data_IF_114909381022
#
_entry.id   IF_114909381022
#
_cell.length_a   1.000
_cell.length_b   1.000
_cell.length_c   1.000
_cell.angle_alpha   90.00
_cell.angle_beta   90.00
_cell.angle_gamma   90.00
#
_symmetry.space_group_name_H-M   'P 1'
#
loop_
_entity.id
_entity.type
_entity.pdbx_description
1 polymer ?
#
# COMPACT_ATOMS: atom_id res chain seq x y z
N UNK A 1 15.45 24.65 -7.36
CA UNK A 1 13.80 24.35 -7.68
C UNK A 1 14.22 22.87 -7.25
N UNK A 2 13.62 22.04 -7.45
CA UNK A 2 13.23 20.94 -7.35
C UNK A 2 13.02 20.01 -8.53
N UNK A 3 13.28 18.77 -8.81
CA UNK A 3 13.11 18.50 -10.16
C UNK A 3 10.89 18.39 -10.68
N UNK A 4 10.35 17.46 -9.49
CA UNK A 4 8.82 18.01 -9.90
C UNK A 4 8.47 19.02 -9.92
N UNK A 5 8.80 20.34 -9.46
CA UNK A 5 8.28 21.56 -9.62
C UNK A 5 8.83 21.87 -10.98
N UNK A 6 10.14 21.38 -11.40
CA UNK A 6 10.19 21.59 -13.04
C UNK A 6 9.42 20.73 -13.33
N UNK A 7 8.96 19.93 -13.68
CA UNK A 7 7.84 19.04 -14.17
C UNK A 7 6.67 19.71 -14.48
N UNK A 8 5.97 19.63 -13.37
CA UNK A 8 4.54 20.84 -13.37
C UNK A 8 5.11 22.14 -14.31
N UNK A 9 6.08 22.83 -14.31
CA UNK A 9 6.26 23.75 -15.08
C UNK A 9 6.42 23.57 -16.44
N UNK A 10 6.93 22.56 -16.93
CA UNK A 10 7.21 22.02 -18.38
C UNK A 10 5.68 21.62 -18.50
N UNK A 11 4.93 21.18 -18.16
CA UNK A 11 3.80 20.28 -18.11
C UNK A 11 2.71 21.42 -18.65
N UNK A 12 2.53 23.00 -17.49
CA UNK A 12 1.99 24.46 -17.96
C UNK A 12 2.17 24.48 -19.07
N UNK A 13 3.96 24.84 -19.37
CA UNK A 13 4.27 25.06 -21.04
C UNK A 13 3.41 24.12 -22.24
N UNK A 14 3.55 22.73 -21.80
CA UNK A 14 3.11 22.12 -22.98
C UNK A 14 1.94 21.99 -22.98
N UNK A 15 0.67 22.07 -22.21
CA UNK A 15 -0.69 22.48 -22.00
C UNK A 15 -0.91 23.63 -22.59
N UNK A 16 -0.60 24.47 -23.27
CA UNK A 16 -0.07 26.09 -23.40
C UNK A 16 0.32 26.11 -24.80
N UNK A 17 0.91 24.78 -25.44
CA UNK A 17 1.26 24.63 -26.90
C UNK A 17 2.33 24.80 -26.81
N UNK A 18 3.37 24.65 -25.98
CA UNK A 18 4.66 24.67 -26.06
C UNK A 18 4.90 23.34 -25.52
N UNK A 19 5.50 22.12 -27.21
CA UNK A 19 5.60 20.96 -27.51
C UNK A 19 6.97 20.58 -27.09
N UNK A 20 8.12 21.91 -26.66
CA UNK A 20 9.66 21.68 -26.91
C UNK A 20 10.07 21.81 -25.29
N UNK A 21 8.93 22.24 -24.13
CA UNK A 21 9.06 22.34 -23.24
C UNK A 21 9.84 20.87 -22.01
N UNK A 22 11.26 20.34 -22.27
CA UNK A 22 11.74 19.81 -22.10
C UNK A 22 13.00 20.37 -20.88
N UNK A 23 13.07 19.49 -19.88
CA UNK A 23 13.81 19.57 -19.03
C UNK A 23 15.18 18.82 -19.08
N UNK A 24 16.60 19.25 -19.42
CA UNK A 24 17.87 18.78 -19.76
C UNK A 24 18.31 18.12 -18.78
N UNK A 25 18.98 17.32 -18.73
CA UNK A 25 19.59 15.88 -17.82
C UNK A 25 20.53 16.68 -16.69
N UNK A 26 21.07 17.53 -17.23
CA UNK A 26 22.28 18.26 -16.53
C UNK A 26 21.89 18.96 -15.15
N UNK A 27 20.54 19.54 -15.31
CA UNK A 27 20.05 20.82 -14.38
C UNK A 27 19.33 19.67 -13.13
N UNK A 28 19.22 18.39 -13.47
CA UNK A 28 18.65 17.55 -12.37
C UNK A 28 19.29 16.10 -12.69
N UNK A 29 20.99 16.04 -12.65
CA UNK A 29 21.35 14.80 -12.78
C UNK A 29 21.38 14.14 -11.57
N UNK A 30 20.94 14.58 -10.20
CA UNK A 30 21.16 13.55 -8.96
C UNK A 30 19.54 13.13 -8.93
N UNK A 31 18.54 13.64 -9.63
CA UNK A 31 16.92 13.49 -9.55
C UNK A 31 16.56 12.61 -10.85
N UNK A 32 17.27 12.17 -11.40
CA UNK A 32 17.18 11.69 -12.73
C UNK A 32 17.77 10.50 -12.71
N UNK A 33 17.27 8.71 -13.12
CA UNK A 33 15.82 9.28 -13.80
C UNK A 33 14.31 9.00 -12.62
N UNK A 34 13.20 9.26 -13.49
CA UNK A 34 12.02 8.81 -12.59
C UNK A 34 12.05 7.81 -12.80
N UNK A 35 11.66 6.81 -11.51
CA UNK A 35 10.60 5.47 -11.97
C UNK A 35 8.57 5.84 -12.03
N UNK A 36 8.54 6.03 -12.86
CA UNK A 36 6.74 6.31 -13.23
C UNK A 36 6.20 5.35 -13.57
N UNK A 37 5.37 4.88 -12.28
CA UNK A 37 4.23 3.73 -12.53
C UNK A 37 3.05 4.56 -13.28
N UNK A 38 2.31 4.08 -14.36
CA UNK A 38 1.07 4.35 -14.62
C UNK A 38 0.00 3.10 -14.85
N UNK A 39 -0.83 3.37 -15.49
CA UNK A 39 -2.04 2.66 -16.31
C UNK A 39 -1.51 2.30 -17.96
N UNK A 40 -2.20 1.09 -18.01
CA UNK A 40 -1.88 0.08 -19.34
C UNK A 40 -2.87 0.94 -20.23
N UNK A 41 -3.28 1.68 -20.00
CA UNK A 41 -4.38 2.70 -20.87
C UNK A 41 -3.42 3.36 -22.28
N UNK A 42 -3.53 2.78 -23.39
CA UNK A 42 -2.92 3.24 -24.03
C UNK A 42 -2.98 4.66 -24.99
N UNK A 43 -3.51 5.93 -24.71
CA UNK A 43 -3.48 7.08 -24.75
C UNK A 43 -2.53 7.61 -24.20
N UNK A 44 -1.69 7.01 -22.75
CA UNK A 44 -0.85 7.33 -22.08
C UNK A 44 0.25 7.14 -22.80
N UNK A 45 0.79 6.38 -24.19
CA UNK A 45 1.60 5.97 -24.61
C UNK A 45 2.25 7.23 -25.54
N UNK A 46 1.72 8.18 -26.51
CA UNK A 46 2.11 9.50 -26.87
C UNK A 46 1.79 10.94 -26.08
N UNK A 47 1.33 10.28 -24.80
CA UNK A 47 0.94 11.57 -23.87
C UNK A 47 2.35 11.55 -23.00
N UNK A 48 2.37 10.42 -22.15
CA UNK A 48 2.73 11.05 -20.37
C UNK A 48 4.53 11.39 -21.02
N UNK A 49 5.42 10.93 -21.59
CA UNK A 49 6.52 11.28 -21.88
C UNK A 49 6.69 13.08 -22.46
N UNK A 50 5.55 13.90 -23.08
CA UNK A 50 5.69 15.08 -23.52
C UNK A 50 5.04 15.99 -21.99
N UNK A 51 3.76 15.28 -21.20
CA UNK A 51 3.45 15.68 -20.19
C UNK A 51 4.66 15.71 -19.04
N UNK A 52 5.07 15.07 -18.76
CA UNK A 52 6.97 15.02 -18.03
C UNK A 52 7.61 16.22 -18.40
N UNK A 53 7.88 16.24 -19.65
CA UNK A 53 8.83 16.85 -20.07
C UNK A 53 10.18 16.33 -19.88
N UNK A 54 10.17 15.04 -19.62
CA UNK A 54 11.31 14.20 -19.63
C UNK A 54 12.15 13.78 -20.90
N UNK A 55 13.26 13.85 -21.17
CA UNK A 55 13.64 12.80 -22.63
C UNK A 55 13.37 11.34 -21.51
N UNK A 56 13.23 10.20 -22.85
CA UNK A 56 12.38 8.78 -22.71
C UNK A 56 13.75 7.95 -21.56
N UNK A 57 15.15 8.27 -22.10
CA UNK A 57 16.05 7.65 -21.20
C UNK A 57 16.06 8.11 -19.60
N UNK A 58 15.51 9.97 -19.26
CA UNK A 58 15.25 10.00 -17.91
C UNK A 58 14.00 9.85 -17.45
N UNK A 59 13.27 8.81 -17.61
CA UNK A 59 12.11 8.38 -16.68
C UNK A 59 12.66 6.84 -16.93
N UNK A 60 11.85 5.34 -16.04
CA UNK A 60 11.73 4.42 -16.10
C UNK A 60 10.08 4.42 -16.22
N UNK A 61 9.73 3.56 -17.28
CA UNK A 61 8.04 3.40 -17.47
C UNK A 61 7.49 2.08 -17.34
N UNK A 62 6.99 2.19 -15.77
CA UNK A 62 6.52 0.42 -15.00
C UNK A 62 5.15 1.31 -15.30
N UNK A 63 4.10 0.04 -16.36
CA UNK A 63 2.94 -0.13 -15.84
C UNK A 63 2.17 -1.41 -16.25
N UNK A 64 0.97 -1.23 -15.22
CA UNK A 64 -0.23 -2.16 -15.04
C UNK A 64 -1.73 -1.58 -15.08
N UNK A 65 -2.92 -2.32 -15.15
CA UNK A 65 -4.27 -2.25 -15.18
C UNK A 65 -4.03 -0.98 -13.73
N UNK A 66 -4.63 0.06 -13.94
CA UNK A 66 -4.99 1.15 -13.20
C UNK A 66 -3.93 1.83 -12.32
N UNK A 67 -2.77 1.38 -12.82
CA UNK A 67 -1.42 2.64 -11.85
C UNK A 67 -1.87 1.47 -10.02
N UNK A 68 -1.84 0.23 -9.99
CA UNK A 68 -2.57 -0.31 -8.72
C UNK A 68 -1.40 -0.90 -7.75
N UNK A 69 -1.23 -0.48 -6.82
CA UNK A 69 -0.34 -0.87 -5.47
C UNK A 69 -1.02 -1.67 -4.43
N UNK A 70 -0.92 -3.10 -4.76
CA UNK A 70 -1.98 -3.68 -3.55
C UNK A 70 -1.41 -3.76 -2.06
N UNK A 71 -0.03 -4.22 -2.12
CA UNK A 71 0.65 -3.78 -0.69
C UNK A 71 2.16 -3.58 -0.91
N UNK A 72 2.55 -3.20 0.24
CA UNK A 72 3.92 -2.82 0.20
C UNK A 72 5.09 -4.05 0.00
N UNK A 73 4.65 -5.61 -0.45
CA UNK A 73 5.52 -6.65 -1.08
C UNK A 73 5.16 -7.38 -2.08
N UNK A 74 4.04 -6.46 -3.21
CA UNK A 74 3.19 -7.08 -3.96
C UNK A 74 4.49 -7.09 -5.24
N UNK A 75 4.09 -7.75 -6.10
CA UNK A 75 4.59 -7.67 -7.77
C UNK A 75 5.24 -6.41 -8.05
N UNK A 76 4.34 -5.83 -8.39
CA UNK A 76 4.67 -4.07 -8.59
C UNK A 76 5.25 -3.35 -7.53
N UNK A 77 5.63 -4.00 -6.56
CA UNK A 77 6.03 -3.03 -5.74
C UNK A 77 7.70 -3.47 -5.95
N UNK A 78 7.73 -4.95 -5.61
CA UNK A 78 9.55 -5.59 -6.12
C UNK A 78 9.63 -4.61 -7.96
N UNK A 79 9.17 -4.80 -8.29
CA UNK A 79 9.78 -4.50 -9.92
C UNK A 79 9.97 -2.74 -9.36
N UNK A 80 8.92 -1.63 -8.73
CA UNK A 80 9.50 -0.82 -8.67
C UNK A 80 10.60 -0.36 -7.77
N UNK A 81 10.97 -1.31 -6.76
CA UNK A 81 12.31 -1.76 -5.96
C UNK A 81 13.34 -1.75 -6.69
N UNK A 82 13.47 -2.45 -7.39
CA UNK A 82 14.31 -2.69 -8.83
C UNK A 82 14.54 -1.95 -9.80
N UNK A 83 13.53 -1.06 -10.11
CA UNK A 83 13.67 0.11 -10.92
C UNK A 83 14.73 0.79 -9.94
N UNK A 84 14.62 1.69 -8.89
CA UNK A 84 15.13 2.21 -7.75
C UNK A 84 16.91 1.45 -7.96
N UNK A 85 16.95 0.27 -7.39
CA UNK A 85 18.15 -0.32 -7.19
C UNK A 85 19.20 -0.87 -7.95
N UNK A 86 18.38 -1.18 -8.91
CA UNK A 86 19.10 -1.65 -10.50
C UNK A 86 19.22 -0.66 -11.50
N UNK A 87 18.12 -0.01 -11.83
CA UNK A 87 17.98 0.85 -12.79
C UNK A 87 18.28 2.69 -12.60
N UNK A 88 18.53 2.47 -11.27
CA UNK A 88 19.03 3.93 -10.59
C UNK A 88 18.15 5.18 -10.22
N UNK A 89 16.74 4.86 -10.31
CA UNK A 89 15.74 5.55 -10.51
C UNK A 89 16.09 6.16 -9.02
N UNK A 90 15.72 7.34 -9.33
CA UNK A 90 15.99 8.04 -7.58
C UNK A 90 15.13 9.06 -7.76
N UNK A 91 13.59 9.46 -7.60
CA UNK A 91 12.56 9.78 -7.22
C UNK A 91 11.70 8.97 -7.66
N UNK A 92 10.15 8.27 -7.25
CA UNK A 92 9.20 7.59 -7.78
C UNK A 92 8.19 8.74 -8.26
N UNK A 93 7.58 8.30 -9.31
CA UNK A 93 5.90 8.80 -9.60
C UNK A 93 5.00 7.77 -9.51
N UNK A 94 3.64 8.09 -9.09
CA UNK A 94 2.17 7.18 -9.18
C UNK A 94 1.30 8.11 -9.91
N UNK A 95 1.29 8.11 -10.98
CA UNK A 95 0.67 8.47 -12.45
C UNK A 95 -0.89 7.79 -13.04
N UNK A 96 -1.81 8.50 -11.94
CA UNK A 96 -3.29 7.75 -12.99
C UNK A 96 -3.87 9.26 -13.46
N UNK A 97 -4.67 8.62 -14.13
CA UNK A 97 -5.40 9.00 -14.83
C UNK A 97 -6.83 9.49 -15.21
N UNK A 98 -7.14 10.55 -15.55
CA UNK A 98 -8.64 11.05 -15.49
C UNK A 98 -9.50 9.48 -16.66
N UNK A 99 -10.70 9.22 -16.71
CA UNK A 99 -11.52 8.57 -17.44
C UNK A 99 -10.84 7.27 -17.37
N UNK A 100 -9.95 6.53 -16.38
CA UNK A 100 -9.61 5.03 -16.28
C UNK A 100 -10.41 4.20 -16.30
N UNK A 101 -10.48 3.72 -17.33
CA UNK A 101 -11.50 2.30 -18.08
C UNK A 101 -11.33 0.92 -16.54
N UNK A 102 -10.04 0.91 -15.77
CA UNK A 102 -10.24 0.33 -14.90
C UNK A 102 -11.42 0.26 -13.59
N UNK A 103 -10.98 2.06 -13.83
CA UNK A 103 -12.13 2.62 -12.56
C UNK A 103 -13.49 2.56 -12.48
N UNK A 104 -13.94 2.67 -14.35
CA UNK A 104 -15.43 2.86 -14.70
C UNK A 104 -16.13 1.30 -14.89
N UNK A 105 -15.21 0.32 -14.67
CA UNK A 105 -15.68 -1.06 -14.92
C UNK A 105 -16.18 -1.55 -13.70
N UNK A 106 -17.54 -1.47 -13.72
CA UNK A 106 -18.30 -2.66 -12.48
C UNK A 106 -18.01 -4.14 -12.65
N UNK A 107 -17.99 -4.58 -11.25
CA UNK A 107 -17.84 -5.95 -11.16
C UNK A 107 -18.58 -6.80 -12.11
N UNK A 108 -20.03 -6.61 -12.55
CA UNK A 108 -20.97 -6.90 -13.18
C UNK A 108 -20.58 -6.95 -14.79
N UNK A 109 -20.10 -5.79 -15.13
CA UNK A 109 -19.48 -5.51 -16.26
C UNK A 109 -18.17 -6.35 -16.29
N UNK A 110 -17.14 -6.22 -15.73
CA UNK A 110 -15.87 -7.47 -15.84
C UNK A 110 -16.18 -8.70 -15.93
N UNK A 111 -17.15 -9.16 -15.16
CA UNK A 111 -17.87 -10.78 -15.22
C UNK A 111 -18.41 -10.72 -16.43
N UNK A 112 -19.39 -10.22 -17.27
CA UNK A 112 -19.60 -9.96 -18.43
C UNK A 112 -18.68 -9.95 -19.64
N UNK A 113 -18.05 -9.21 -19.32
CA UNK A 113 -16.74 -9.00 -20.14
C UNK A 113 -15.80 -10.66 -20.14
N UNK A 114 -15.75 -11.21 -18.78
CA UNK A 114 -14.62 -12.41 -18.46
C UNK A 114 -15.68 -13.71 -19.98
N UNK A 115 -16.79 -13.51 -19.23
CA UNK A 115 -17.76 -14.37 -19.76
C UNK A 115 -17.78 -14.37 -21.38
N UNK A 116 -17.78 -13.00 -21.90
CA UNK A 116 -17.29 -13.34 -23.53
C UNK A 116 -16.28 -13.37 -24.09
N UNK A 117 -15.17 -13.34 -23.24
CA UNK A 117 -13.80 -13.95 -23.41
C UNK A 117 -13.81 -15.55 -22.69
N UNK A 118 -15.04 -16.05 -22.86
CA UNK A 118 -14.98 -17.50 -22.47
C UNK A 118 -14.36 -18.33 -21.16
N UNK A 119 -14.48 -17.12 -20.12
CA UNK A 119 -13.74 -17.63 -19.13
C UNK A 119 -15.03 -17.35 -18.14
N UNK A 120 -15.17 -18.79 -17.54
CA UNK A 120 -16.28 -19.65 -16.84
C UNK A 120 -15.80 -18.58 -15.33
N UNK A 121 -17.26 -18.55 -14.38
CA UNK A 121 -17.35 -17.35 -12.84
C UNK A 121 -16.54 -18.47 -11.85
N UNK A 122 -16.68 -19.79 -12.14
CA UNK A 122 -16.04 -20.58 -11.51
C UNK A 122 -14.33 -20.73 -11.30
N UNK A 123 -13.63 -20.14 -12.58
CA UNK A 123 -12.69 -20.12 -12.75
C UNK A 123 -11.83 -18.74 -11.89
N UNK A 124 -13.00 -17.46 -11.94
CA UNK A 124 -12.78 -16.47 -11.38
C UNK A 124 -12.47 -16.46 -9.39
N UNK A 125 -11.80 -15.58 -9.39
CA UNK A 125 -11.54 -15.37 -7.44
C UNK A 125 -13.25 -15.01 -7.23
N UNK A 126 -13.56 -15.61 -5.99
CA UNK A 126 -14.42 -15.35 -5.35
C UNK A 126 -14.81 -13.50 -5.26
N UNK A 127 -13.37 -12.81 -4.71
CA UNK A 127 -13.87 -11.48 -4.64
C UNK A 127 -12.89 -10.72 -5.30
N UNK A 128 -13.64 -10.58 -6.54
CA UNK A 128 -13.00 -9.30 -8.23
C UNK A 128 -12.89 -8.21 -7.42
N UNK A 129 -13.27 -7.40 -6.70
CA UNK A 129 -13.15 -6.45 -6.40
C UNK A 129 -11.22 -5.73 -5.59
N UNK A 130 -11.45 -7.39 -4.86
CA UNK A 130 -10.03 -6.99 -4.18
C UNK A 130 -9.31 -7.94 -5.14
N UNK A 131 -9.48 -8.72 -5.93
CA UNK A 131 -8.10 -9.49 -6.50
C UNK A 131 -8.26 -8.48 -7.67
N UNK A 132 -8.81 -8.11 -8.39
CA UNK A 132 -8.64 -6.90 -9.35
C UNK A 132 -7.62 -5.38 -9.11
N UNK A 133 -8.12 -5.42 -8.00
CA UNK A 133 -8.15 -4.21 -7.19
C UNK A 133 -8.62 -2.63 -7.35
N UNK A 134 -9.86 -3.13 -8.06
CA UNK A 134 -10.86 -1.93 -8.25
C UNK A 134 -11.49 -1.02 -7.80
N UNK A 135 -11.25 0.29 -8.19
CA UNK A 135 -11.50 1.75 -7.30
C UNK A 135 -11.94 2.14 -7.77
N UNK A 136 -13.22 3.59 -7.04
CA UNK A 136 -14.04 4.29 -7.46
C UNK A 136 -13.31 5.39 -7.68
N UNK A 137 -12.51 5.99 -7.05
CA UNK A 137 -11.56 7.51 -7.75
C UNK A 137 -10.05 6.64 -7.96
N UNK A 138 -10.02 7.46 -9.11
CA UNK A 138 -8.13 8.09 -9.73
C UNK A 138 -7.35 8.44 -9.18
N UNK A 139 -7.92 9.60 -8.15
CA UNK A 139 -7.63 10.35 -6.95
C UNK A 139 -7.05 9.77 -6.21
N UNK A 140 -8.01 8.95 -5.61
CA UNK A 140 -7.39 8.50 -4.12
C UNK A 140 -7.12 7.00 -4.67
N UNK A 141 -7.27 6.26 -5.78
CA UNK A 141 -6.12 5.19 -6.13
C UNK A 141 -5.02 5.45 -6.26
N UNK A 142 -4.33 6.94 -6.75
CA UNK A 142 -2.94 7.23 -6.90
C UNK A 142 -2.31 7.78 -5.21
N UNK A 143 -3.09 8.79 -4.63
CA UNK A 143 -2.74 9.02 -2.60
C UNK A 143 -2.80 7.40 -2.10
N UNK A 144 -4.03 6.26 -2.10
CA UNK A 144 -3.15 5.13 -1.23
C UNK A 144 -2.20 4.64 -2.28
N UNK A 145 -1.47 4.77 -3.79
CA UNK A 145 -0.84 3.79 -3.92
C UNK A 145 0.82 4.55 -3.43
N UNK A 146 0.67 5.95 -3.65
CA UNK A 146 2.06 6.74 -2.94
C UNK A 146 2.16 6.09 -1.84
N UNK A 147 0.91 6.06 -0.30
CA UNK A 147 1.41 5.53 0.80
C UNK A 147 1.92 4.27 0.93
N UNK A 148 1.41 3.42 0.39
CA UNK A 148 1.55 2.10 -0.02
C UNK A 148 3.18 1.49 -0.41
N UNK A 149 3.76 2.72 -0.83
CA UNK A 149 4.82 2.77 -1.67
C UNK A 149 6.11 3.28 -0.51
N UNK A 150 5.28 4.45 -0.09
CA UNK A 150 6.30 4.71 1.56
C UNK A 150 6.05 3.68 2.38
N UNK A 151 5.13 2.92 2.98
CA UNK A 151 5.31 1.98 4.07
C UNK A 151 6.33 0.54 3.44
N UNK A 152 6.11 0.53 2.30
CA UNK A 152 7.65 -0.46 1.71
C UNK A 152 8.75 -0.33 2.20
N UNK A 153 9.24 -1.90 3.07
CA UNK A 153 10.68 -1.95 3.00
C UNK A 153 11.43 -1.79 2.31
N UNK A 154 11.16 -2.02 1.17
CA UNK A 154 11.76 -1.82 -0.36
C UNK A 154 12.49 -0.88 -0.77
N UNK A 155 11.61 0.22 -0.38
CA UNK A 155 11.85 1.36 -0.81
C UNK A 155 12.53 2.41 0.01
N UNK A 156 13.69 3.13 0.05
CA UNK A 156 14.19 3.63 0.86
C UNK A 156 13.71 5.04 1.60
N UNK A 157 13.56 5.74 3.08
CA UNK A 157 13.36 6.88 3.36
C UNK A 157 14.08 7.73 2.60
N UNK A 158 14.88 7.94 1.62
CA UNK A 158 15.35 8.61 1.07
C UNK A 158 14.86 8.69 -0.85
N UNK A 159 14.01 8.22 -0.98
CA UNK A 159 13.65 8.05 -2.64
C UNK A 159 12.14 9.17 -2.43
N UNK A 160 12.10 10.24 -3.04
CA UNK A 160 10.62 10.51 -2.91
C UNK A 160 10.29 9.98 -3.48
N UNK A 161 8.69 9.98 -3.06
CA UNK A 161 6.95 9.57 -3.80
C UNK A 161 6.45 10.42 -3.98
N UNK A 162 6.05 10.77 -5.24
CA UNK A 162 5.26 11.43 -5.56
C UNK A 162 4.04 10.99 -5.92
N UNK A 163 2.72 11.75 -6.28
CA UNK A 163 1.22 11.13 -6.82
C UNK A 163 0.91 12.27 -7.45
N UNK A 164 0.78 11.76 -8.42
CA UNK A 164 0.23 12.65 -9.87
C UNK A 164 -0.83 12.32 -10.51
N UNK A 165 -2.11 13.13 -10.98
CA UNK A 165 -3.29 12.74 -11.47
C UNK A 165 -3.08 13.61 -12.83
N UNK A 166 -3.31 12.78 -14.07
CA UNK A 166 -2.92 13.16 -15.28
C UNK A 166 -4.70 13.41 -15.92
N UNK A 167 -4.67 14.74 -16.66
CA UNK A 167 -5.98 14.58 -17.70
C UNK A 167 -5.70 14.34 -18.88
N UNK A 168 -5.94 13.03 -19.29
CA UNK A 168 -5.83 12.26 -20.39
C UNK A 168 -6.39 13.21 -21.53
N UNK A 169 -7.16 13.87 -21.53
CA UNK A 169 -7.46 14.57 -22.78
C UNK A 169 -6.25 15.82 -23.28
N UNK A 170 -5.78 16.65 -22.09
CA UNK A 170 -5.17 17.57 -22.23
C UNK A 170 -3.27 17.35 -21.58
N UNK A 171 -3.32 16.44 -20.85
CA UNK A 171 -2.49 16.01 -20.44
C UNK A 171 -1.87 16.79 -18.92
N UNK A 172 -2.69 17.49 -18.69
CA UNK A 172 -2.59 18.44 -17.88
C UNK A 172 -1.91 17.42 -16.30
N UNK A 173 -0.79 17.86 -15.36
CA UNK A 173 -0.63 17.17 -14.53
C UNK A 173 -1.45 17.57 -13.15
N UNK A 174 -2.07 17.32 -12.30
CA UNK A 174 -2.38 17.73 -11.13
C UNK A 174 -1.12 17.24 -9.99
N UNK A 175 -0.86 17.48 -8.77
CA UNK A 175 0.21 17.15 -8.13
C UNK A 175 -0.86 16.57 -6.81
N UNK A 176 -0.92 15.64 -6.31
CA UNK A 176 -1.50 14.76 -5.73
C UNK A 176 -0.85 15.02 -4.18
N UNK A 177 0.33 14.19 -3.96
CA UNK A 177 0.88 13.94 -3.45
C UNK A 177 2.93 14.28 -3.27
N UNK A 178 2.84 15.44 -2.89
CA UNK A 178 4.45 15.98 -2.70
C UNK A 178 5.55 15.28 -2.18
N UNK A 179 6.64 14.49 -2.73
CA UNK A 179 7.28 13.47 -2.67
C UNK A 179 8.22 14.47 -1.43
N UNK A 180 8.64 15.23 -1.55
CA UNK A 180 9.61 16.21 -0.98
C UNK A 180 9.00 16.78 0.52
N UNK A 181 7.84 16.62 0.88
CA UNK A 181 7.48 17.20 1.99
C UNK A 181 7.74 16.03 2.92
N UNK A 182 7.26 14.95 2.73
CA UNK A 182 7.77 13.99 3.85
C UNK A 182 9.27 13.56 4.03
N UNK A 183 10.02 13.94 3.60
CA UNK A 183 11.27 14.11 3.61
C UNK A 183 11.85 14.93 5.15
N UNK A 184 11.11 16.06 5.03
CA UNK A 184 11.09 17.18 6.15
C UNK A 184 10.93 16.47 7.53
N UNK A 185 10.13 15.44 7.73
CA UNK A 185 9.86 15.23 9.05
C UNK A 185 10.95 13.66 9.90
N UNK A 186 11.54 13.76 8.40
CA UNK A 186 12.45 12.17 8.84
C UNK A 186 13.79 12.96 9.60
N UNK A 187 13.91 14.26 9.02
CA UNK A 187 14.86 14.76 9.31
C UNK A 187 14.91 15.81 10.69
N UNK A 188 13.93 15.64 11.73
CA UNK A 188 14.05 16.32 12.97
C UNK A 188 14.33 15.46 14.10
N UNK A 189 15.42 15.48 14.74
CA UNK A 189 15.23 14.61 15.95
C UNK A 189 14.24 15.06 16.53
N UNK A 190 13.40 13.73 17.19
CA UNK A 190 12.90 13.71 18.03
C UNK A 190 13.39 14.48 19.43
N UNK A 191 13.15 15.52 19.90
CA UNK A 191 13.75 16.21 21.06
C UNK A 191 12.36 15.95 21.90
N UNK A 192 11.93 14.51 22.29
CA UNK A 192 11.04 14.48 23.30
C UNK A 192 11.49 15.34 24.33
N UNK A 193 11.56 16.41 25.27
CA UNK A 193 11.51 16.35 26.83
C UNK A 193 10.28 16.51 27.15
N UNK A 194 10.19 15.60 28.12
CA UNK A 194 9.29 14.82 29.10
C UNK A 194 9.81 14.90 30.69
N UNK A 195 9.49 16.11 30.83
CA UNK A 195 9.82 16.70 32.24
C UNK A 195 8.95 15.64 33.32
N UNK A 196 9.99 14.74 34.15
CA UNK A 196 9.25 14.30 35.19
C UNK A 196 10.81 14.68 36.44
N UNK A 197 9.75 15.11 37.30
CA UNK A 197 10.70 15.41 38.90
C UNK A 197 11.76 15.25 39.07
N UNK A 198 12.72 16.11 39.08
CA UNK A 198 13.57 16.59 40.61
C UNK A 198 14.77 15.44 40.53
N UNK A 199 15.44 15.34 39.27
CA UNK A 199 17.09 15.35 40.03
C UNK A 199 17.51 15.55 38.57
N UNK A 200 18.91 16.47 38.54
CA UNK A 200 19.63 16.63 37.63
C UNK A 200 20.40 15.05 37.30
N UNK A 201 20.48 14.34 36.04
CA UNK A 201 21.43 13.38 35.63
C UNK A 201 22.40 14.01 34.89
N UNK A 202 23.70 13.77 34.71
CA UNK A 202 24.84 14.34 33.84
C UNK A 202 24.77 13.35 32.45
N UNK A 203 25.17 14.06 31.54
CA UNK A 203 25.44 13.39 29.84
C UNK A 203 26.31 12.46 29.76
N UNK A 204 25.15 11.21 29.64
CA UNK A 204 25.66 9.69 29.60
C UNK A 204 25.91 9.69 28.14
N UNK A 205 26.99 10.34 27.40
CA UNK A 205 27.56 9.58 25.96
C UNK A 205 27.19 8.07 25.69
N UNK A 206 26.19 7.50 25.24
CA UNK A 206 26.61 6.34 24.99
C UNK A 206 26.83 5.88 23.06
N UNK A 207 28.28 5.51 23.12
CA UNK A 207 28.97 5.26 22.04
C UNK A 207 28.76 4.15 21.64
N UNK A 208 27.80 4.01 20.62
CA UNK A 208 27.83 2.31 19.99
C UNK A 208 29.01 1.99 19.80
N UNK A 209 29.28 0.24 19.93
CA UNK A 209 30.63 -0.46 19.72
C UNK A 209 30.64 -0.46 18.32
N UNK A 210 32.15 -0.43 17.67
CA UNK A 210 32.60 -0.96 16.34
C UNK A 210 32.52 -1.94 16.20
N UNK A 211 31.64 -2.59 14.89
CA UNK A 211 31.49 -3.35 14.67
C UNK A 211 33.43 -4.16 13.75
N UNK A 212 33.76 -5.14 14.14
CA UNK A 212 35.27 -5.45 13.54
C UNK A 212 34.73 -6.69 12.74
N UNK A 213 35.08 -6.78 11.16
CA UNK A 213 34.95 -8.08 10.44
C UNK A 213 36.63 -8.54 10.92
N UNK A 214 36.08 -10.11 11.19
CA UNK A 214 36.82 -10.74 11.14
C UNK A 214 36.01 -12.63 10.76
N UNK A 215 36.46 -13.53 9.58
CA UNK A 215 36.77 -14.64 9.25
C UNK A 215 36.25 -15.58 10.23
N UNK A 216 35.03 -16.20 9.48
CA UNK A 216 35.37 -17.52 8.70
C UNK A 216 33.74 -18.61 8.23
N UNK A 217 34.38 -18.91 7.63
CA UNK A 217 33.71 -20.21 6.82
C UNK A 217 32.68 -20.70 6.19
N UNK A 218 32.07 -20.55 5.32
CA UNK A 218 30.35 -20.65 4.34
C UNK A 218 30.90 -22.46 4.50
N UNK A 219 30.31 -23.06 4.46
CA UNK A 219 30.42 -24.87 3.97
C UNK A 219 29.79 -24.88 2.62
N UNK A 220 30.61 -25.39 1.41
CA UNK A 220 30.06 -25.65 0.48
C UNK A 220 29.19 -27.10 0.16
N UNK A 221 28.29 -26.79 -0.70
CA UNK A 221 28.22 -27.76 -1.65
C UNK A 221 26.85 -27.90 -2.09
N UNK A 222 26.65 -28.60 -3.61
CA UNK A 222 25.70 -28.07 -4.72
C UNK A 222 24.66 -29.04 -4.85
N UNK A 223 23.80 -28.31 -5.64
CA UNK A 223 22.46 -29.16 -6.41
C UNK A 223 22.77 -30.37 -6.84
N UNK A 224 21.65 -31.03 -6.38
CA UNK A 224 21.27 -32.50 -7.52
C UNK A 224 22.28 -33.20 -8.49
N UNK A 225 22.26 -34.42 -8.05
CA UNK A 225 22.78 -35.28 -9.03
C UNK A 225 21.96 -37.03 -8.41
N UNK A 226 21.68 -37.75 -9.68
CA UNK A 226 21.64 -38.85 -10.25
C UNK A 226 21.69 -40.28 -8.98
N UNK A 227 20.39 -40.59 -9.08
CA UNK A 227 19.51 -42.05 -9.66
C UNK A 227 20.52 -43.57 -9.11
N UNK A 228 19.49 -44.49 -9.15
CA UNK A 228 19.28 -45.81 -8.79
C UNK A 228 19.88 -46.48 -7.87
N UNK A 229 19.32 -47.93 -6.80
CA UNK A 229 19.58 -49.00 -6.91
C UNK A 229 18.41 -49.88 -6.10
N UNK A 230 17.48 -50.05 -6.22
CA UNK A 230 17.41 -51.63 -5.88
C UNK A 230 17.18 -52.38 -4.85
N UNK A 231 15.99 -52.83 -4.07
CA UNK A 231 15.51 -53.70 -4.27
C UNK A 231 15.04 -54.59 -2.88
N UNK A 232 13.94 -54.39 -2.27
CA UNK A 232 13.25 -55.70 -2.29
C UNK A 232 11.81 -56.01 -1.57
N UNK A 233 10.53 -56.29 -2.43
CA UNK A 233 8.87 -56.57 -2.25
C UNK A 233 8.45 -57.10 -0.64
N UNK A 234 7.85 -57.59 -0.65
CA UNK A 234 6.58 -57.11 0.00
C UNK A 234 6.10 -57.57 0.94
N UNK A 235 4.64 -56.48 1.94
CA UNK A 235 3.69 -56.87 2.98
C UNK A 235 2.18 -56.57 2.18
N UNK A 236 1.50 -57.19 2.43
CA UNK A 236 -0.26 -56.84 1.84
C UNK A 236 -0.99 -56.50 2.72
N UNK A 237 -2.38 -56.13 2.50
CA UNK A 237 -3.44 -55.91 2.30
C UNK A 237 -4.34 -55.98 4.07
N UNK A 238 -4.47 -54.77 4.46
CA UNK A 238 -5.87 -55.17 5.31
C UNK A 238 -7.19 -53.72 5.09
N UNK A 239 -7.75 -53.42 4.31
CA UNK A 239 -9.03 -52.95 4.66
C UNK A 239 -9.81 -51.51 5.85
N UNK A 240 -10.00 -51.20 5.15
CA UNK A 240 -11.43 -50.28 5.45
C UNK A 240 -11.47 -49.39 6.70
N UNK A 241 -11.65 -47.95 6.91
CA UNK A 241 -13.19 -47.52 7.65
C UNK A 241 -13.50 -46.11 6.82
N UNK A 242 -15.05 -45.92 6.30
CA UNK A 242 -15.17 -45.15 6.46
C UNK A 242 -15.22 -43.59 7.16
N UNK A 243 -15.07 -42.59 6.36
CA UNK A 243 -15.06 -41.21 7.47
C UNK A 243 -16.51 -40.49 7.22
N UNK A 244 -17.26 -40.01 7.81
CA UNK A 244 -18.31 -39.26 7.19
C UNK A 244 -18.53 -38.03 6.69
N UNK A 245 -19.13 -38.10 5.69
CA UNK A 245 -19.64 -36.78 5.14
C UNK A 245 -20.01 -35.79 6.09
N UNK A 246 -19.57 -34.43 5.67
CA UNK A 246 -19.91 -32.98 6.35
C UNK A 246 -21.33 -32.67 5.62
N UNK A 247 -22.35 -32.08 6.60
CA UNK A 247 -23.13 -31.56 6.10
C UNK A 247 -23.11 -30.03 5.18
N UNK A 248 -23.76 -30.36 4.26
CA UNK A 248 -24.31 -29.19 3.76
C UNK A 248 -25.01 -28.25 4.44
N UNK A 249 -24.25 -26.81 4.49
CA UNK A 249 -24.56 -25.77 4.94
C UNK A 249 -25.29 -24.62 3.96
N UNK A 250 -26.40 -24.45 4.22
CA UNK A 250 -27.63 -23.22 3.63
C UNK A 250 -26.84 -21.77 3.62
N UNK A 251 -26.55 -20.97 3.34
CA UNK A 251 -26.22 -19.66 2.95
C UNK A 251 -27.35 -18.90 3.01
N UNK A 252 -28.01 -18.62 4.43
CA UNK A 252 -29.07 -17.32 4.00
C UNK A 252 -27.98 -15.86 4.81
N UNK A 253 -28.25 -14.76 3.97
CA UNK A 253 -27.67 -13.49 4.49
C UNK A 253 -28.67 -13.00 5.76
N UNK A 254 -27.63 -12.85 6.32
CA UNK A 254 -27.82 -11.83 7.29
C UNK A 254 -26.84 -11.69 8.92
N UNK A 255 -25.98 -11.17 8.75
CA UNK A 255 -24.91 -10.79 10.00
C UNK A 255 -25.39 -10.04 10.43
N UNK A 256 -25.70 -11.07 12.06
CA UNK A 256 -26.43 -9.36 13.16
C UNK A 256 -25.25 -8.03 13.18
N UNK A 257 -25.67 -7.18 13.36
CA UNK A 257 -25.00 -5.62 13.10
C UNK A 257 -24.00 -5.14 14.24
N UNK A 258 -23.88 -6.52 15.60
CA UNK A 258 -22.49 -5.96 15.68
C UNK A 258 -21.26 -6.65 15.06
N UNK A 259 -21.19 -7.68 14.48
CA UNK A 259 -19.59 -8.12 13.89
C UNK A 259 -19.07 -7.08 12.90
N UNK A 260 -20.15 -6.54 12.34
CA UNK A 260 -19.69 -5.71 10.88
C UNK A 260 -18.83 -4.74 11.31
N UNK A 261 -19.46 -3.67 12.27
CA UNK A 261 -18.88 -2.86 13.36
C UNK A 261 -17.42 -3.39 13.93
N UNK A 262 -17.52 -4.22 14.75
CA UNK A 262 -16.49 -4.67 14.90
C UNK A 262 -15.19 -5.00 14.15
N UNK A 263 -15.40 -5.36 12.74
CA UNK A 263 -14.75 -5.93 11.78
C UNK A 263 -14.41 -4.51 11.15
N UNK A 264 -15.02 -3.47 11.07
CA UNK A 264 -13.76 -2.31 10.54
C UNK A 264 -13.31 -1.38 11.80
N UNK A 265 -13.01 -2.13 12.64
CA UNK A 265 -11.78 -1.43 14.09
C UNK A 265 -10.97 -2.21 14.08
N UNK A 266 -11.18 -3.80 13.65
CA UNK A 266 -9.57 -4.14 13.81
C UNK A 266 -8.61 -4.11 12.82
N UNK A 267 -7.55 -3.69 12.75
CA UNK A 267 -6.28 -3.40 12.08
C UNK A 267 -5.62 -4.61 11.81
N UNK A 268 -6.03 -5.13 10.26
CA UNK A 268 -5.35 -6.32 9.93
C UNK A 268 -3.53 -6.85 10.23
N UNK A 269 -3.10 -5.27 10.22
CA UNK A 269 -1.77 -5.56 9.77
C UNK A 269 -1.05 -6.07 11.38
N UNK A 270 -1.54 -5.79 12.77
CA UNK A 270 -1.39 -5.58 13.55
C UNK A 270 -1.54 -6.40 14.33
N UNK A 271 -0.52 -7.65 14.83
CA UNK A 271 -0.69 -8.77 15.88
C UNK A 271 -1.56 -8.38 17.12
N UNK A 272 -2.19 -9.27 17.74
CA UNK A 272 -3.04 -9.62 18.81
C UNK A 272 -2.50 -10.93 19.91
N UNK A 273 -2.78 -10.72 20.68
CA UNK A 273 -2.75 -11.78 21.52
C UNK A 273 -4.29 -11.56 22.42
N UNK A 274 -5.00 -13.02 22.59
CA UNK A 274 -6.32 -13.48 22.65
C UNK A 274 -6.21 -13.97 24.18
N UNK A 275 -7.27 -13.70 24.82
CA UNK A 275 -7.73 -14.89 25.67
C UNK A 275 -8.83 -15.85 25.66
N UNK A 276 -8.49 -16.99 25.20
CA UNK A 276 -9.97 -18.20 25.16
C UNK A 276 -10.68 -17.84 25.83
N UNK A 277 -11.69 -18.56 25.83
CA UNK A 277 -13.19 -19.17 26.83
C UNK A 277 -12.45 -20.25 27.52
N UNK A 278 -11.20 -20.78 27.44
CA UNK A 278 -10.79 -21.92 28.32
C UNK A 278 -9.84 -20.92 29.21
N UNK A 279 -9.70 -19.97 29.28
CA UNK A 279 -8.65 -18.93 30.18
C UNK A 279 -7.12 -18.58 29.41
N UNK A 280 -6.70 -19.79 28.12
CA UNK A 280 -5.62 -19.90 27.73
C UNK A 280 -5.07 -18.82 27.09
N UNK A 281 -4.26 -17.94 26.64
CA UNK A 281 -3.56 -17.11 25.72
C UNK A 281 -3.18 -17.78 24.61
N UNK A 282 -3.78 -17.24 23.87
CA UNK A 282 -3.85 -17.67 22.04
C UNK A 282 -2.68 -16.27 21.33
N UNK A 283 -1.94 -16.60 20.55
CA UNK A 283 -1.20 -15.58 19.80
C UNK A 283 0.06 -15.55 19.97
N UNK A 284 1.31 -14.35 19.40
CA UNK A 284 0.56 -13.60 18.60
C UNK A 284 -0.25 -13.70 16.99
N UNK A 285 -1.51 -13.04 16.51
CA UNK A 285 -2.01 -13.59 15.78
C UNK A 285 -2.29 -12.34 14.88
N UNK A 286 -2.47 -12.25 13.61
CA UNK A 286 -2.59 -11.33 12.67
C UNK A 286 -4.58 -11.21 12.95
N UNK A 287 -4.61 -9.52 12.64
CA UNK A 287 -6.13 -8.75 12.99
C UNK A 287 -6.57 -9.70 11.65
N UNK A 288 -6.16 -10.26 10.57
CA UNK A 288 -6.79 -11.03 9.63
C UNK A 288 -7.28 -12.47 10.38
N UNK A 289 -6.73 -13.18 11.23
CA UNK A 289 -6.91 -13.90 11.59
C UNK A 289 -8.02 -13.80 12.86
N UNK A 290 -8.36 -12.50 13.34
CA UNK A 290 -8.90 -12.39 14.50
C UNK A 290 -10.32 -12.27 13.60
N UNK A 291 -10.43 -11.45 12.79
CA UNK A 291 -11.24 -11.47 12.23
C UNK A 291 -11.95 -12.78 11.40
N UNK A 292 -10.97 -13.63 10.58
CA UNK A 292 -12.09 -15.16 10.89
C UNK A 292 -12.85 -15.92 11.98
N UNK A 293 -11.77 -15.80 13.12
CA UNK A 293 -12.23 -16.23 14.55
C UNK A 293 -13.65 -15.60 15.01
N UNK A 294 -13.52 -14.22 14.62
CA UNK A 294 -14.97 -13.45 14.79
C UNK A 294 -16.15 -13.99 14.08
N UNK A 295 -16.17 -14.25 12.49
CA UNK A 295 -16.63 -14.78 12.05
C UNK A 295 -17.21 -16.03 12.17
N UNK A 296 -16.31 -16.90 12.95
CA UNK A 296 -16.61 -18.35 13.14
C UNK A 296 -17.17 -18.34 14.21
N UNK A 297 -17.33 -17.13 14.77
CA UNK A 297 -18.14 -17.14 15.83
C UNK A 297 -17.38 -17.97 17.54
N UNK A 298 -15.33 -17.86 17.12
CA UNK A 298 -15.40 -18.85 18.11
C UNK A 298 -14.59 -17.80 19.53
N UNK A 299 -14.63 -16.22 18.64
CA UNK A 299 -14.52 -15.46 20.21
C UNK A 299 -15.76 -14.39 19.51
N UNK A 300 -15.77 -13.37 20.56
CA UNK A 300 -17.22 -12.32 20.91
C UNK A 300 -16.11 -11.24 21.18
N UNK A 301 -17.56 -10.29 21.75
CA UNK A 301 -17.43 -8.35 22.22
C UNK A 301 -16.26 -8.78 23.57
N UNK A 302 -16.75 -10.04 24.23
CA UNK A 302 -16.19 -10.04 25.35
C UNK A 302 -14.89 -10.49 25.46
N UNK A 303 -14.32 -11.38 24.36
CA UNK A 303 -13.24 -11.70 24.50
C UNK A 303 -11.93 -10.38 24.74
N UNK A 304 -11.16 -10.86 25.76
CA UNK A 304 -10.13 -10.15 25.79
C UNK A 304 -9.15 -10.03 24.92
N UNK A 305 -8.33 -8.82 24.49
CA UNK A 305 -7.60 -8.86 23.62
C UNK A 305 -6.23 -7.96 23.77
N UNK A 306 -5.04 -7.71 23.52
CA UNK A 306 -3.92 -7.35 23.33
C UNK A 306 -3.36 -7.37 22.05
N UNK A 307 -3.06 -5.89 21.70
CA UNK A 307 -2.42 -5.90 20.70
C UNK A 307 -0.87 -5.56 20.75
N UNK A 308 -0.27 -6.11 19.83
CA UNK A 308 1.40 -5.64 19.70
C UNK A 308 1.92 -4.46 19.86
N UNK A 309 2.79 -4.22 21.47
CA UNK A 309 2.64 -2.94 21.57
C UNK A 309 2.22 -1.91 22.30
N UNK A 310 1.50 -2.87 22.66
CA UNK A 310 0.51 -2.38 24.33
C UNK A 310 0.51 -3.46 25.34
N UNK A 311 0.39 -2.64 26.85
CA UNK A 311 0.75 -3.58 28.00
C UNK A 311 -0.89 -4.12 28.57
N UNK A 312 -1.72 -3.20 27.82
CA UNK A 312 -3.12 -3.45 28.23
C UNK A 312 -4.14 -4.22 27.38
N UNK A 313 -4.80 -4.88 28.83
CA UNK A 313 -5.57 -5.93 27.73
C UNK A 313 -7.39 -5.27 27.55
N UNK A 314 -7.53 -5.53 26.71
CA UNK A 314 -9.11 -4.51 26.34
C UNK A 314 -10.10 -5.68 25.68
N UNK A 315 -11.47 -5.26 26.09
CA UNK A 315 -12.49 -6.32 25.15
C UNK A 315 -12.08 -5.92 23.60
N UNK A 316 -12.50 -6.57 22.83
CA UNK A 316 -13.18 -6.54 21.66
C UNK A 316 -14.03 -5.54 21.23
N UNK A 317 -15.32 -4.86 21.88
CA UNK A 317 -16.42 -4.06 22.64
C UNK A 317 -15.62 -2.78 22.85
N UNK A 318 -14.90 -3.14 23.76
CA UNK A 318 -14.11 -1.73 24.11
C UNK A 318 -13.44 -1.03 22.86
N UNK A 319 -12.81 -1.59 22.03
CA UNK A 319 -12.53 -0.94 20.57
C UNK A 319 -13.22 -0.33 19.77
N UNK A 320 -14.61 -0.81 19.76
CA UNK A 320 -15.51 -0.40 19.20
C UNK A 320 -15.90 1.17 19.52
N UNK A 321 -16.25 1.20 20.85
CA UNK A 321 -16.43 2.23 21.74
C UNK A 321 -15.25 3.67 21.49
N UNK A 322 -13.80 3.11 21.49
CA UNK A 322 -12.97 4.10 21.57
C UNK A 322 -12.66 4.54 20.02
N UNK A 323 -13.18 4.11 19.02
CA UNK A 323 -13.66 4.18 17.56
C UNK A 323 -14.52 5.34 16.82
N UNK A 324 -15.85 4.76 18.00
CA UNK A 324 -16.67 5.96 17.55
C UNK A 324 -16.30 7.31 18.11
N UNK A 325 -15.91 7.26 19.25
CA UNK A 325 -15.68 8.34 19.98
C UNK A 325 -14.87 9.59 19.21
N UNK A 326 -13.85 9.25 18.11
CA UNK A 326 -13.20 9.58 17.47
C UNK A 326 -13.61 10.24 16.27
N UNK A 327 -15.09 9.49 15.90
CA UNK A 327 -15.80 10.20 14.61
C UNK A 327 -16.77 11.60 15.32
N UNK A 328 -16.31 12.03 16.07
CA UNK A 328 -17.71 13.01 16.58
C UNK A 328 -16.50 14.03 16.87
N UNK A 329 -15.93 14.38 16.10
CA UNK A 329 -14.68 15.67 15.85
C UNK A 329 -15.97 16.74 14.70
N UNK A 330 -16.53 17.80 15.77
CA UNK A 330 -17.33 18.63 14.73
C UNK A 330 -16.56 19.36 13.58
N UNK A 331 -16.68 19.55 12.45
CA UNK A 331 -16.24 19.82 11.19
C UNK A 331 -16.05 21.38 11.66
N UNK A 332 -14.69 22.03 10.94
CA UNK A 332 -14.93 23.34 11.43
C UNK A 332 -16.23 23.88 10.38
N UNK A 333 -16.63 25.16 11.05
CA UNK A 333 -17.66 25.53 9.70
C UNK A 333 -17.31 26.62 8.42
N UNK A 334 -18.19 25.88 7.40
CA UNK A 334 -17.24 26.12 5.96
C UNK A 334 -17.22 27.74 5.90
N UNK A 335 -15.61 27.76 5.28
CA UNK A 335 -15.29 29.19 5.17
C UNK A 335 -15.75 29.36 3.42
N UNK A 336 -17.10 30.29 3.48
CA UNK A 336 -17.46 30.33 1.92
C UNK A 336 -16.25 31.77 1.62
N UNK A 337 -16.43 30.91 0.03
CA UNK A 337 -14.93 32.01 -1.14
C UNK A 337 -15.67 33.18 -0.87
N UNK A 338 -14.63 34.15 -0.80
CA UNK A 338 -14.71 35.98 -1.14
C UNK A 338 -15.07 36.02 -2.72
N UNK A 339 -15.61 36.32 -2.77
CA UNK A 339 -16.03 36.87 -4.12
C UNK A 339 -14.76 37.93 -5.10
N UNK A 340 -13.65 37.45 -6.14
CA UNK A 340 -13.19 37.75 -6.34
C UNK A 340 -13.76 39.46 -6.93
N UNK A 341 -13.09 40.48 -6.92
CA UNK A 341 -13.14 41.81 -7.82
C UNK A 341 -13.19 42.57 -7.14
N UNK A 342 -13.33 42.65 -5.60
CA UNK A 342 -13.52 44.01 -5.02
C UNK A 342 -11.81 44.44 -4.43
N UNK A 343 -11.52 45.54 -4.91
CA UNK A 343 -10.22 46.31 -5.06
C UNK A 343 -10.72 46.63 -2.96
N UNK A 344 -9.08 47.06 -2.25
CA UNK A 344 -9.46 47.25 -0.82
C UNK A 344 -9.67 48.60 -0.90
N UNK A 345 -10.41 49.23 -0.43
CA UNK A 345 -10.94 50.69 0.25
C UNK A 345 -9.77 50.94 1.00
N UNK A 346 -8.60 51.92 0.44
CA UNK A 346 -7.80 52.28 2.22
C UNK A 346 -8.64 52.68 3.28
N UNK A 347 -8.63 52.98 3.90
CA UNK A 347 -8.57 53.81 5.61
C UNK A 347 -7.30 53.63 6.08
#
# INVERSE_FOLDING_TARGET
>A
MHLFDAILEANRRFTSGDKAALITREQFTNSLPVAALTCIDVRLNPLLPHALGLAEEDFIWLRNAGNIIFDPMSSMMRTLALACAIKGGKEIAIIGHTDCRVRATSIVELTDRFRALGVERSRLPENLNDFFGLFASERQNVLRGAEVVRQSPLIGPKVPVHGLLMDIETGALEWLVNGYQSFATTGSELKLEAKIGGKEIFETKLELPAFHLGEMKLPEIKIGDFALQIGTQPVAEQSTTSAPKPPEVHFTADVPKPIAELARVINKALKYKIIGSDQKQYGPVSGAKLLEWLADERIDAKTPIQVEGSTVWQTLAALTEAAQKLRHIPLPPSIEPRPFGQKPKRH
#
